data_IF_742798855819
#
_entry.id   IF_742798855819
#
_cell.length_a   1.000
_cell.length_b   1.000
_cell.length_c   1.000
_cell.angle_alpha   90.00
_cell.angle_beta   90.00
_cell.angle_gamma   90.00
#
_symmetry.space_group_name_H-M   'P 1'
#
loop_
_entity.id
_entity.type
_entity.pdbx_description
1 polymer ?
#
# COMPACT_ATOMS: atom_id res chain seq x y z
N UNK A 1 -29.10 -78.41 33.10
CA UNK A 1 -28.95 -77.39 31.92
C UNK A 1 -28.76 -75.74 32.27
N UNK A 2 -28.16 -75.36 32.73
CA UNK A 2 -28.40 -74.22 33.58
C UNK A 2 -26.73 -72.83 33.41
N UNK A 3 -25.73 -72.77 32.23
CA UNK A 3 -24.87 -72.10 32.20
C UNK A 3 -24.78 -71.05 31.05
N UNK A 4 -25.71 -70.92 30.38
CA UNK A 4 -25.47 -70.10 29.12
C UNK A 4 -26.16 -68.55 28.96
N UNK A 5 -26.95 -68.67 30.26
CA UNK A 5 -27.57 -66.63 30.24
C UNK A 5 -26.29 -65.69 31.05
N UNK A 6 -25.31 -66.09 31.26
CA UNK A 6 -24.10 -65.57 32.00
C UNK A 6 -23.34 -65.19 31.03
N UNK A 7 -23.20 -65.66 30.04
CA UNK A 7 -21.77 -65.52 29.25
C UNK A 7 -22.53 -64.17 27.83
N UNK A 8 -23.86 -64.77 27.54
CA UNK A 8 -24.13 -63.56 26.63
C UNK A 8 -24.19 -62.00 26.77
N UNK A 9 -24.56 -62.13 28.47
CA UNK A 9 -24.87 -60.97 29.45
C UNK A 9 -23.14 -60.22 29.45
N UNK A 10 -22.55 -61.09 29.49
CA UNK A 10 -21.23 -60.96 29.68
C UNK A 10 -20.42 -59.83 28.23
N UNK A 11 -20.94 -60.79 26.90
CA UNK A 11 -20.67 -60.16 25.42
C UNK A 11 -21.76 -59.12 25.21
N UNK A 12 -22.63 -58.86 25.45
CA UNK A 12 -23.23 -57.95 25.33
C UNK A 12 -22.52 -56.82 26.21
N UNK A 13 -21.81 -56.58 27.76
CA UNK A 13 -21.57 -56.09 28.24
C UNK A 13 -20.09 -55.19 27.72
N UNK A 14 -19.66 -56.20 27.19
CA UNK A 14 -17.91 -55.77 26.79
C UNK A 14 -18.03 -55.20 25.13
N UNK A 15 -19.47 -55.19 24.39
CA UNK A 15 -19.67 -55.26 23.56
C UNK A 15 -20.42 -53.40 23.56
N UNK A 16 -21.37 -52.98 24.67
CA UNK A 16 -21.35 -51.95 24.79
C UNK A 16 -20.42 -50.87 25.01
N UNK A 17 -19.06 -51.28 26.29
CA UNK A 17 -18.21 -50.77 26.25
C UNK A 17 -17.35 -50.26 25.80
N UNK A 18 -17.10 -51.03 24.71
CA UNK A 18 -16.94 -50.41 23.37
C UNK A 18 -17.17 -49.71 22.43
N UNK A 19 -18.69 -49.45 22.44
CA UNK A 19 -19.64 -48.37 21.39
C UNK A 19 -19.11 -47.54 22.42
N UNK A 20 -19.44 -47.59 24.09
CA UNK A 20 -18.93 -46.57 24.64
C UNK A 20 -17.49 -45.54 24.62
N UNK A 21 -17.08 -46.20 24.34
CA UNK A 21 -15.44 -45.79 24.33
C UNK A 21 -15.33 -45.20 22.84
N UNK A 22 -15.92 -45.31 21.79
CA UNK A 22 -15.35 -45.11 20.37
C UNK A 22 -16.93 -43.62 20.65
N UNK A 23 -18.01 -44.00 20.90
CA UNK A 23 -18.78 -42.35 21.49
C UNK A 23 -18.08 -41.49 22.21
N UNK A 24 -17.31 -41.86 23.31
CA UNK A 24 -16.21 -40.68 24.33
C UNK A 24 -15.40 -40.27 23.01
N UNK A 25 -14.84 -40.77 22.65
CA UNK A 25 -13.87 -40.22 21.53
C UNK A 25 -14.45 -39.42 20.41
N UNK A 26 -15.34 -39.83 19.73
CA UNK A 26 -16.25 -39.19 18.73
C UNK A 26 -16.96 -37.99 19.53
N UNK A 27 -17.25 -37.99 20.81
CA UNK A 27 -17.51 -36.48 21.40
C UNK A 27 -16.61 -35.47 21.34
N UNK A 28 -15.08 -36.10 22.14
CA UNK A 28 -13.85 -35.26 22.19
C UNK A 28 -13.31 -35.18 21.19
N UNK A 29 -13.58 -34.92 20.04
CA UNK A 29 -13.12 -35.00 18.64
C UNK A 29 -14.13 -33.92 18.22
N UNK A 30 -15.11 -33.93 18.23
CA UNK A 30 -16.57 -33.05 18.09
C UNK A 30 -16.17 -32.03 18.91
N UNK A 31 -15.77 -32.02 20.39
CA UNK A 31 -15.64 -30.78 21.00
C UNK A 31 -14.59 -30.03 20.86
N UNK A 32 -13.10 -30.69 20.54
CA UNK A 32 -11.88 -30.46 19.95
C UNK A 32 -12.55 -29.09 18.68
N UNK A 33 -12.64 -30.01 17.95
CA UNK A 33 -12.95 -29.46 16.53
C UNK A 33 -13.71 -28.13 16.88
N UNK A 34 -15.21 -28.19 17.80
CA UNK A 34 -16.50 -26.94 18.32
C UNK A 34 -15.26 -25.82 18.79
N UNK A 35 -14.03 -26.18 19.69
CA UNK A 35 -12.89 -25.58 20.56
C UNK A 35 -12.15 -24.74 19.32
N UNK A 36 -11.99 -25.22 18.56
CA UNK A 36 -11.01 -24.93 17.66
C UNK A 36 -11.41 -23.57 16.63
N UNK A 37 -12.53 -24.07 16.35
CA UNK A 37 -13.49 -23.33 15.64
C UNK A 37 -14.49 -22.08 16.11
N UNK A 38 -14.28 -21.97 17.20
CA UNK A 38 -14.87 -20.82 18.46
C UNK A 38 -13.57 -20.42 18.82
N UNK A 39 -12.28 -20.53 18.79
CA UNK A 39 -11.20 -20.19 19.25
C UNK A 39 -10.69 -19.37 17.76
N UNK A 40 -10.86 -19.94 16.40
CA UNK A 40 -10.78 -18.97 15.26
C UNK A 40 -11.82 -18.12 15.21
N UNK A 41 -13.05 -17.96 15.59
CA UNK A 41 -14.26 -16.96 15.62
C UNK A 41 -13.49 -16.11 16.25
N UNK A 42 -12.91 -16.39 17.44
CA UNK A 42 -12.41 -15.00 18.32
C UNK A 42 -11.39 -14.04 18.26
N UNK A 43 -10.17 -14.62 16.90
CA UNK A 43 -9.25 -13.91 16.47
C UNK A 43 -9.92 -12.47 15.62
N UNK A 44 -9.68 -10.86 16.73
CA UNK A 44 -9.76 -10.22 15.67
C UNK A 44 -9.69 -10.46 14.49
N UNK A 45 -10.66 -9.67 13.40
CA UNK A 45 -9.65 -9.54 11.91
C UNK A 45 -9.47 -8.51 11.61
N UNK A 46 -7.89 -8.78 10.56
CA UNK A 46 -7.25 -7.43 10.10
C UNK A 46 -8.53 -6.73 9.47
N UNK A 47 -8.66 -5.39 9.46
CA UNK A 47 -9.45 -4.67 8.48
C UNK A 47 -8.56 -3.18 8.25
N UNK A 48 -8.42 -3.14 7.30
CA UNK A 48 -8.70 -1.76 6.27
C UNK A 48 -9.21 -0.55 5.83
N UNK A 49 -9.06 0.45 5.99
CA UNK A 49 -10.47 1.20 5.71
C UNK A 49 -10.04 2.37 4.91
N UNK A 50 -10.50 3.48 4.20
CA UNK A 50 -9.66 4.64 3.14
C UNK A 50 -11.39 6.16 4.50
N UNK A 51 -9.62 6.87 4.55
CA UNK A 51 -10.33 7.45 5.51
C UNK A 51 -10.68 8.92 4.69
N UNK A 52 -9.54 8.98 3.33
CA UNK A 52 -10.56 9.94 2.54
C UNK A 52 -9.17 9.30 1.21
N UNK A 53 -10.16 9.82 0.19
CA UNK A 53 -8.87 9.80 -1.08
C UNK A 53 -9.36 10.62 -2.12
N UNK A 54 -8.55 11.43 -3.06
CA UNK A 54 -8.82 12.06 -3.91
C UNK A 54 -8.03 12.31 -5.06
N UNK A 55 -8.29 12.73 -6.57
CA UNK A 55 -7.34 12.75 -7.03
C UNK A 55 -6.27 14.06 -7.52
N UNK A 56 -5.61 14.75 -7.78
CA UNK A 56 -5.24 15.98 -7.87
C UNK A 56 -4.78 15.37 -9.87
N UNK A 57 -5.77 16.14 -10.63
CA UNK A 57 -5.26 16.65 -11.85
C UNK A 57 -4.05 17.56 -11.70
N UNK A 58 -3.21 17.70 -12.63
CA UNK A 58 -1.87 18.72 -12.98
C UNK A 58 -0.93 18.83 -12.03
N UNK A 59 -0.57 17.40 -11.45
CA UNK A 59 0.78 17.64 -10.71
C UNK A 59 1.92 17.81 -11.87
N UNK A 60 2.93 18.29 -11.11
CA UNK A 60 4.21 17.71 -11.50
C UNK A 60 4.83 16.28 -11.15
N UNK A 61 4.28 15.26 -12.48
CA UNK A 61 4.53 13.40 -12.04
C UNK A 61 5.96 13.16 -11.77
N UNK A 62 6.61 13.64 -13.07
CA UNK A 62 8.16 12.97 -13.17
C UNK A 62 8.92 14.60 -14.23
N UNK A 63 9.99 14.71 -13.71
CA UNK A 63 11.16 15.51 -14.48
C UNK A 63 12.17 15.26 -15.68
N UNK A 64 11.91 15.54 -16.55
CA UNK A 64 13.16 14.54 -17.77
C UNK A 64 14.12 15.25 -17.61
N UNK A 65 15.14 15.15 -17.03
CA UNK A 65 16.51 15.61 -17.96
C UNK A 65 17.05 14.91 -19.33
N UNK A 66 16.71 16.15 -19.98
CA UNK A 66 16.78 15.98 -21.53
C UNK A 66 18.03 16.72 -21.87
N UNK A 67 19.02 17.69 -21.23
CA UNK A 67 20.51 17.57 -21.57
C UNK A 67 20.77 18.01 -19.82
N UNK A 68 22.00 17.40 -19.02
CA UNK A 68 22.11 17.60 -17.93
C UNK A 68 23.07 18.51 -17.59
N UNK A 69 23.39 19.21 -18.99
CA UNK A 69 24.66 20.53 -18.78
C UNK A 69 25.93 19.98 -18.39
N UNK A 70 26.91 21.29 -17.72
CA UNK A 70 28.20 21.15 -17.23
C UNK A 70 28.12 22.26 -15.95
N UNK A 71 28.71 22.27 -14.89
CA UNK A 71 29.59 22.90 -14.16
C UNK A 71 28.37 23.01 -12.41
N UNK A 72 27.28 22.29 -12.70
CA UNK A 72 26.38 22.42 -11.82
C UNK A 72 26.48 21.95 -10.45
N UNK A 73 26.67 22.86 -9.14
CA UNK A 73 26.68 21.97 -7.90
C UNK A 73 25.06 21.73 -7.31
N UNK A 74 25.37 20.52 -6.33
CA UNK A 74 23.36 20.08 -6.56
C UNK A 74 22.85 21.19 -5.23
N UNK A 75 21.64 21.13 -5.71
CA UNK A 75 20.47 22.33 -5.58
C UNK A 75 19.28 21.89 -5.55
N UNK A 76 18.94 22.65 -6.00
CA UNK A 76 17.33 22.75 -5.98
C UNK A 76 16.77 23.50 -7.05
N UNK A 77 15.39 22.69 -7.76
CA UNK A 77 14.89 22.96 -8.98
C UNK A 77 13.88 24.70 -8.92
N UNK A 78 13.80 25.07 -9.96
CA UNK A 78 12.71 26.80 -9.36
C UNK A 78 11.87 26.10 -10.53
N UNK A 79 10.99 27.09 -11.03
CA UNK A 79 9.51 27.10 -11.49
C UNK A 79 9.89 28.64 -11.86
N UNK A 80 9.15 28.41 -13.25
CA UNK A 80 8.92 29.64 -14.22
C UNK A 80 8.08 29.91 -15.04
N UNK A 81 6.95 31.13 -15.41
CA UNK A 81 5.95 30.47 -16.27
C UNK A 81 5.02 29.57 -15.43
N UNK A 82 4.04 29.31 -16.17
CA UNK A 82 3.28 28.30 -16.33
C UNK A 82 1.97 29.05 -15.86
N UNK A 83 1.17 28.42 -14.98
CA UNK A 83 0.15 28.47 -13.86
C UNK A 83 -0.43 27.60 -13.21
N UNK A 84 0.35 28.24 -11.86
CA UNK A 84 0.50 26.83 -10.84
C UNK A 84 1.46 27.22 -9.53
N UNK A 85 1.46 26.96 -8.73
CA UNK A 85 2.22 26.70 -7.76
C UNK A 85 2.41 25.71 -6.86
N UNK A 86 3.62 25.26 -6.09
CA UNK A 86 3.84 24.65 -4.83
C UNK A 86 4.59 23.71 -5.29
N UNK A 87 5.22 23.30 -6.79
CA UNK A 87 6.29 22.59 -6.40
C UNK A 87 7.58 22.36 -5.86
N UNK A 88 8.51 22.15 -5.87
CA UNK A 88 9.82 21.65 -5.18
C UNK A 88 10.48 20.76 -5.28
N UNK A 89 11.88 20.47 -5.67
CA UNK A 89 12.36 19.50 -5.78
C UNK A 89 13.66 19.75 -5.37
N UNK A 90 14.76 18.72 -5.58
CA UNK A 90 15.74 18.96 -5.66
C UNK A 90 17.03 18.22 -6.46
N UNK A 91 18.24 18.44 -6.75
CA UNK A 91 18.75 18.07 -7.97
C UNK A 91 20.32 16.95 -7.45
N UNK A 92 20.98 16.11 -8.03
CA UNK A 92 22.41 15.61 -7.93
C UNK A 92 22.97 15.81 -9.16
N UNK A 93 24.24 15.97 -8.76
CA UNK A 93 25.04 15.96 -9.80
C UNK A 93 26.58 15.53 -9.93
N UNK A 94 26.67 14.56 -11.48
CA UNK A 94 27.59 13.79 -11.37
C UNK A 94 29.00 14.71 -11.01
N UNK A 95 30.38 14.13 -10.12
CA UNK A 95 30.81 14.21 -9.25
C UNK A 95 32.13 15.04 -10.91
N UNK A 96 32.13 14.51 -11.79
CA UNK A 96 33.41 14.61 -12.71
C UNK A 96 33.19 15.09 -13.61
N UNK A 97 31.64 15.77 -14.29
CA UNK A 97 31.34 16.40 -14.68
C UNK A 97 30.61 17.61 -14.61
N UNK A 98 29.73 17.65 -13.41
CA UNK A 98 29.15 19.13 -13.32
C UNK A 98 27.45 18.47 -13.80
N UNK A 99 27.39 17.80 -14.77
CA UNK A 99 25.93 17.52 -15.15
C UNK A 99 25.00 16.72 -14.34
N UNK A 100 24.09 17.46 -14.28
CA UNK A 100 22.48 16.78 -13.30
C UNK A 100 22.22 15.30 -13.76
N UNK A 101 22.31 14.23 -12.94
CA UNK A 101 22.36 13.19 -12.96
C UNK A 101 20.91 12.59 -12.35
N UNK A 102 20.64 13.53 -11.41
CA UNK A 102 19.10 12.97 -10.59
C UNK A 102 18.57 14.01 -9.76
N UNK A 103 16.92 14.12 -10.35
CA UNK A 103 16.16 14.87 -9.33
C UNK A 103 15.13 13.95 -8.42
N UNK A 104 14.96 14.57 -7.52
CA UNK A 104 14.26 14.24 -6.42
C UNK A 104 12.95 15.20 -6.14
N UNK A 105 12.08 14.64 -6.81
CA UNK A 105 11.03 15.40 -6.07
C UNK A 105 10.42 15.71 -4.89
N UNK A 106 9.90 16.66 -4.13
CA UNK A 106 9.20 16.66 -2.69
C UNK A 106 7.90 17.31 -2.89
N UNK A 107 7.77 17.93 -3.56
CA UNK A 107 6.41 18.40 -3.58
C UNK A 107 6.01 18.56 -5.40
N UNK A 108 4.86 18.07 -5.61
CA UNK A 108 4.45 17.45 -6.92
C UNK A 108 3.89 19.34 -7.45
N UNK A 109 3.17 19.90 -6.81
CA UNK A 109 2.36 21.40 -6.77
C UNK A 109 1.15 20.72 -7.23
N UNK A 110 0.21 22.30 -8.20
CA UNK A 110 -1.15 22.08 -9.08
C UNK A 110 -0.84 23.05 -10.09
N UNK A 111 -0.83 22.48 -11.47
CA UNK A 111 -0.29 23.40 -12.58
C UNK A 111 -0.97 23.29 -14.09
N UNK A 112 -2.15 23.91 -13.84
CA UNK A 112 -2.82 23.94 -15.18
C UNK A 112 -2.35 24.25 -16.29
N UNK A 113 -1.22 24.68 -16.38
CA UNK A 113 -0.20 25.22 -17.53
C UNK A 113 1.05 24.82 -17.14
N UNK A 114 1.96 24.07 -17.66
CA UNK A 114 3.13 23.33 -17.13
C UNK A 114 4.46 24.52 -17.26
N UNK A 115 4.82 24.32 -15.87
CA UNK A 115 6.26 25.91 -15.78
C UNK A 115 7.08 25.24 -16.82
N UNK A 116 8.02 26.32 -16.86
CA UNK A 116 9.45 26.06 -17.07
C UNK A 116 10.39 25.87 -15.69
N UNK A 117 11.23 24.36 -15.56
CA UNK A 117 11.63 23.85 -14.68
C UNK A 117 13.31 24.56 -14.99
N UNK A 118 14.10 25.44 -13.99
CA UNK A 118 15.57 25.75 -13.98
C UNK A 118 16.02 24.92 -12.92
N UNK A 119 17.17 24.89 -12.89
CA UNK A 119 18.16 23.78 -12.00
C UNK A 119 18.91 25.59 -11.30
N UNK A 120 18.53 26.00 -10.21
CA UNK A 120 19.14 27.24 -9.59
C UNK A 120 20.52 26.46 -9.05
N UNK A 121 21.34 26.80 -9.95
CA UNK A 121 22.81 26.78 -8.96
C UNK A 121 23.39 27.45 -8.27
N UNK A 122 23.93 27.17 -6.95
CA UNK A 122 24.27 27.44 -5.56
C UNK A 122 25.58 28.47 -5.61
N UNK A 123 26.72 27.27 -7.13
CA UNK A 123 27.64 27.35 -7.86
C UNK A 123 28.08 28.46 -8.87
N UNK A 124 27.16 29.00 -9.37
CA UNK A 124 27.29 29.92 -10.00
C UNK A 124 28.00 29.86 -11.37
N UNK A 125 28.10 28.65 -11.25
CA UNK A 125 28.79 27.74 -13.09
C UNK A 125 28.27 26.67 -13.86
N UNK A 126 27.35 26.77 -13.53
CA UNK A 126 25.90 25.90 -14.32
C UNK A 126 25.48 26.83 -15.69
N UNK A 127 25.63 25.55 -16.63
CA UNK A 127 25.27 26.13 -17.86
C UNK A 127 24.41 24.95 -18.48
N UNK A 128 23.44 25.37 -19.50
CA UNK A 128 22.79 24.15 -20.46
C UNK A 128 22.29 23.11 -20.08
N UNK A 129 21.91 22.90 -18.64
CA UNK A 129 21.26 22.02 -18.04
C UNK A 129 19.32 22.24 -18.98
N UNK A 130 18.79 21.31 -18.90
CA UNK A 130 17.17 21.34 -20.18
C UNK A 130 16.87 20.90 -19.25
N UNK A 131 15.37 20.56 -18.66
CA UNK A 131 14.44 20.10 -17.50
C UNK A 131 13.13 20.32 -18.26
N UNK A 132 12.32 19.22 -18.32
CA UNK A 132 11.34 19.14 -19.23
C UNK A 132 10.40 18.78 -17.91
N UNK A 133 9.24 18.95 -17.23
CA UNK A 133 8.06 18.69 -16.63
C UNK A 133 7.51 17.76 -17.51
N UNK A 134 6.89 17.00 -16.60
CA UNK A 134 5.68 15.99 -17.46
C UNK A 134 4.52 16.11 -16.15
N UNK A 135 3.39 16.37 -16.72
CA UNK A 135 1.59 16.99 -15.84
C UNK A 135 1.08 15.58 -15.81
N UNK A 136 0.85 14.63 -14.74
CA UNK A 136 0.09 13.77 -14.72
C UNK A 136 -1.20 14.07 -13.40
N UNK A 137 -1.62 13.08 -13.60
CA UNK A 137 -2.88 12.67 -12.34
C UNK A 137 -2.21 12.03 -10.93
N UNK A 138 -2.23 12.23 -9.44
CA UNK A 138 -2.03 11.86 -8.27
C UNK A 138 -2.93 11.70 -7.95
N UNK A 139 -3.09 10.30 -7.31
CA UNK A 139 -3.89 9.93 -6.27
C UNK A 139 -3.13 10.01 -4.88
N UNK A 140 -4.29 10.67 -4.32
CA UNK A 140 -3.95 10.69 -2.85
C UNK A 140 -4.93 9.92 -1.78
N UNK A 141 -4.73 9.31 -0.85
CA UNK A 141 -5.60 8.34 0.15
C UNK A 141 -4.72 8.25 1.40
N UNK A 142 -5.66 8.60 2.21
CA UNK A 142 -5.02 8.33 3.24
C UNK A 142 -6.10 7.17 3.89
N UNK A 143 -5.20 5.81 4.73
CA UNK A 143 -5.41 4.40 5.14
C UNK A 143 -5.40 4.46 6.58
N UNK A 144 -6.31 4.04 7.13
CA UNK A 144 -6.43 3.68 8.28
C UNK A 144 -6.47 1.91 8.40
N UNK A 145 -5.83 1.54 9.79
CA UNK A 145 -6.31 0.15 9.98
C UNK A 145 -7.24 0.15 11.40
N UNK A 146 -8.62 -0.33 11.31
CA UNK A 146 -9.78 0.07 12.09
C UNK A 146 -9.71 -1.34 12.91
N UNK A 147 -9.31 -2.57 12.49
CA UNK A 147 -9.07 -3.80 13.12
C UNK A 147 -8.00 -3.58 14.42
N UNK A 148 -7.83 -4.83 15.01
CA UNK A 148 -6.90 -4.47 15.92
C UNK A 148 -5.72 -5.63 15.78
N UNK A 149 -5.23 -6.03 14.89
CA UNK A 149 -4.14 -6.81 14.10
C UNK A 149 -3.63 -5.87 13.14
N UNK A 150 -2.25 -5.98 13.43
CA UNK A 150 -1.09 -5.25 12.86
C UNK A 150 -0.75 -6.14 11.65
N UNK A 151 -0.87 -5.28 10.28
CA UNK A 151 -1.05 -5.44 9.14
C UNK A 151 0.80 -5.10 8.64
N UNK A 152 0.69 -6.05 7.85
CA UNK A 152 2.44 -4.99 7.01
C UNK A 152 1.91 -4.79 5.72
N UNK A 153 2.73 -3.44 5.23
CA UNK A 153 2.09 -2.81 4.41
C UNK A 153 2.13 -3.54 3.01
N UNK A 154 2.93 -4.76 2.84
CA UNK A 154 3.05 -5.45 1.57
C UNK A 154 2.25 -6.69 1.53
N UNK A 155 1.09 -6.88 2.22
CA UNK A 155 -0.09 -7.42 2.45
C UNK A 155 -1.18 -6.64 2.40
N UNK A 156 -1.24 -5.16 2.37
CA UNK A 156 -2.16 -4.42 1.74
C UNK A 156 -2.16 -4.37 0.73
N UNK A 157 -3.00 -4.02 -0.72
CA UNK A 157 -3.15 -3.86 -1.99
C UNK A 157 -4.08 -2.96 -2.40
N UNK A 158 -3.94 -2.17 -3.07
CA UNK A 158 -5.03 -1.50 -4.15
C UNK A 158 -5.36 -1.16 -5.52
N UNK A 159 -5.94 -0.86 -6.08
CA UNK A 159 -6.16 -0.66 -7.27
C UNK A 159 -7.19 0.34 -7.41
N UNK A 160 -7.00 1.05 -8.97
CA UNK A 160 -7.41 2.07 -9.17
C UNK A 160 -8.13 2.23 -10.23
N UNK A 161 -9.67 2.34 -10.11
CA UNK A 161 -10.58 2.17 -11.08
C UNK A 161 -10.68 0.19 -12.11
N UNK A 162 -10.16 -0.26 -11.56
CA UNK A 162 -10.38 -2.37 -11.82
C UNK A 162 -8.58 -2.16 -12.85
N UNK A 163 -7.86 -1.07 -12.57
CA UNK A 163 -6.39 -2.01 -12.97
C UNK A 163 -5.99 -2.65 -12.15
N UNK A 164 -4.78 -3.28 -12.61
CA UNK A 164 -4.06 -4.42 -12.06
C UNK A 164 -3.66 -3.77 -10.25
N UNK A 165 -3.95 -4.52 -9.42
CA UNK A 165 -3.75 -4.26 -7.78
C UNK A 165 -2.13 -3.68 -7.79
N UNK A 166 -1.99 -3.13 -7.11
CA UNK A 166 -0.87 -2.99 -6.57
C UNK A 166 -0.02 -2.53 -4.64
N UNK A 167 1.15 -3.01 -4.49
CA UNK A 167 1.12 -2.79 -3.02
C UNK A 167 1.18 -1.68 -2.72
N UNK A 168 0.78 -1.09 -0.61
CA UNK A 168 1.31 -0.17 -0.92
C UNK A 168 2.70 0.24 0.41
N UNK A 169 3.23 -0.78 0.26
CA UNK A 169 4.36 -0.97 0.68
C UNK A 169 5.59 0.00 -0.48
N UNK A 170 5.14 0.23 -1.34
CA UNK A 170 5.95 0.59 -2.70
C UNK A 170 5.24 2.31 -2.77
N UNK A 171 4.20 2.45 -2.51
CA UNK A 171 3.37 3.92 -2.73
C UNK A 171 3.15 4.61 -1.13
N UNK A 172 3.90 4.38 0.10
CA UNK A 172 3.25 5.07 1.43
C UNK A 172 4.15 5.88 1.47
N UNK A 173 3.68 6.92 1.90
CA UNK A 173 4.54 8.15 2.40
C UNK A 173 5.08 7.68 3.77
N UNK A 174 5.81 7.27 4.31
CA UNK A 174 6.43 7.13 5.42
C UNK A 174 7.87 8.05 5.78
N UNK A 175 7.32 9.25 7.05
CA UNK A 175 8.97 9.62 7.71
C UNK A 175 9.62 8.93 8.14
N UNK A 176 9.10 7.72 8.38
CA UNK A 176 9.97 6.54 9.31
C UNK A 176 10.23 5.45 8.83
N UNK A 177 10.84 4.56 7.91
CA UNK A 177 10.97 3.21 7.23
C UNK A 177 10.26 2.10 8.00
N UNK A 178 8.98 2.29 8.96
CA UNK A 178 7.41 1.65 9.09
C UNK A 178 7.57 0.51 8.08
N UNK A 179 7.30 -1.07 8.08
CA UNK A 179 6.66 -1.84 7.25
C UNK A 179 5.42 -2.28 7.87
N UNK A 180 5.02 -2.08 8.89
CA UNK A 180 3.63 -2.30 9.42
C UNK A 180 2.88 -1.17 9.59
N UNK A 181 1.45 -1.37 9.14
CA UNK A 181 0.30 -0.67 10.15
C UNK A 181 -0.53 -1.08 10.91
N UNK A 182 -0.17 -0.31 12.28
CA UNK A 182 -0.83 -0.54 13.58
C UNK A 182 -2.29 0.04 13.98
N UNK A 183 -2.91 -0.42 14.51
CA UNK A 183 -4.14 -0.59 14.59
C UNK A 183 -4.42 1.24 15.23
N UNK A 184 -5.20 1.74 14.08
CA UNK A 184 -5.38 3.40 14.58
C UNK A 184 -4.63 4.04 13.64
N UNK A 185 -3.19 3.44 13.51
CA UNK A 185 -2.78 4.34 13.00
C UNK A 185 -2.90 4.82 11.31
N UNK A 186 -2.91 5.76 10.89
CA UNK A 186 -3.17 6.72 9.37
C UNK A 186 -1.64 6.49 9.01
N UNK A 187 -1.96 6.30 7.18
CA UNK A 187 -0.57 6.10 6.64
C UNK A 187 -1.27 6.99 5.01
N UNK A 188 -0.56 8.07 4.44
CA UNK A 188 -1.37 8.43 3.05
C UNK A 188 -0.13 7.67 2.09
N UNK A 189 -1.36 7.39 1.09
CA UNK A 189 -0.73 6.64 0.15
C UNK A 189 -0.72 7.94 -1.00
N UNK A 190 0.67 7.80 -2.17
CA UNK A 190 0.59 8.79 -2.88
C UNK A 190 0.81 8.03 -4.06
N UNK A 191 0.10 7.77 -5.14
CA UNK A 191 0.11 7.08 -6.54
C UNK A 191 0.18 7.76 -7.18
N UNK A 192 0.92 7.63 -8.33
CA UNK A 192 0.61 8.19 -9.82
C UNK A 192 0.53 7.42 -10.53
N UNK A 193 0.04 7.94 -12.13
CA UNK A 193 -0.35 6.94 -13.33
C UNK A 193 0.56 6.60 -13.84
N UNK A 194 1.81 6.73 -14.23
CA UNK A 194 3.03 6.65 -14.40
C UNK A 194 2.62 7.38 -15.61
N UNK A 195 1.64 8.01 -16.75
CA UNK A 195 1.10 8.48 -17.78
C UNK A 195 1.38 9.48 -17.70
N UNK A 196 2.55 9.75 -18.50
CA UNK A 196 3.19 11.00 -18.43
C UNK A 196 2.94 12.08 -20.42
N UNK A 197 1.46 13.03 -19.10
CA UNK A 197 1.29 14.48 -20.27
C UNK A 197 0.06 13.86 -20.61
N UNK A 198 -0.78 12.80 -20.17
CA UNK A 198 -2.18 12.12 -19.81
C UNK A 198 -2.65 13.07 -18.47
N UNK A 199 -3.98 13.25 -18.44
CA UNK A 199 -4.69 13.44 -17.51
C UNK A 199 -5.72 12.49 -17.88
N UNK A 200 -6.16 11.27 -16.76
CA UNK A 200 -6.82 10.90 -16.58
C UNK A 200 -7.68 11.22 -14.85
N UNK A 201 -8.86 10.96 -15.34
CA UNK A 201 -9.76 11.68 -13.87
C UNK A 201 -10.28 10.04 -13.64
N UNK A 202 -9.40 10.25 -12.14
CA UNK A 202 -9.97 8.55 -11.89
C UNK A 202 -11.42 8.63 -10.31
N UNK A 203 -11.84 7.53 -11.27
CA UNK A 203 -13.42 7.27 -10.59
C UNK A 203 -13.14 6.55 -8.76
N UNK A 204 -12.76 5.58 -9.16
CA UNK A 204 -12.59 4.35 -7.77
C UNK A 204 -11.35 4.15 -7.45
N UNK A 205 -10.93 4.05 -5.78
CA UNK A 205 -10.23 3.25 -5.69
C UNK A 205 -10.55 2.08 -4.62
N UNK A 206 -9.96 1.04 -4.50
CA UNK A 206 -10.27 -0.16 -4.30
C UNK A 206 -9.30 -0.41 -2.94
N UNK A 207 -9.25 -1.03 -1.92
CA UNK A 207 -7.75 -0.85 -0.95
C UNK A 207 -8.63 -2.72 -0.51
N UNK A 208 -7.39 -3.89 0.04
CA UNK A 208 -7.69 -4.44 0.09
C UNK A 208 -6.32 -4.70 1.14
N UNK A 209 -6.89 -5.36 2.37
CA UNK A 209 -6.04 -5.97 3.28
C UNK A 209 -6.53 -7.23 4.20
N UNK A 210 -5.84 -8.67 3.59
CA UNK A 210 -6.02 -9.78 4.49
C UNK A 210 -7.53 -10.11 4.20
N UNK A 211 -7.75 -9.88 3.33
CA UNK A 211 -9.67 -10.40 2.67
C UNK A 211 -10.28 -9.46 3.41
N UNK A 212 -10.42 -8.25 3.93
CA UNK A 212 -11.40 -7.38 3.91
C UNK A 212 -10.54 -6.39 2.55
N UNK A 213 -12.02 -5.90 2.07
CA UNK A 213 -11.94 -5.46 0.91
C UNK A 213 -12.62 -3.87 0.75
N UNK A 214 -12.52 -2.46 0.61
CA UNK A 214 -13.28 -1.53 1.04
C UNK A 214 -12.98 -0.60 -0.70
N UNK A 215 -14.09 0.13 -1.01
CA UNK A 215 -14.02 0.63 -2.08
C UNK A 215 -14.72 2.05 -2.30
N UNK A 216 -13.81 3.19 -1.97
CA UNK A 216 -13.70 4.49 -2.10
C UNK A 216 -14.22 5.42 -3.40
N UNK A 217 -15.28 6.15 -3.93
CA UNK A 217 -15.02 6.83 -4.86
C UNK A 217 -13.99 8.31 -4.42
N UNK A 218 -13.16 8.42 -5.70
CA UNK A 218 -12.12 9.66 -5.46
C UNK A 218 -12.86 10.72 -6.73
#
# INVERSE_FOLDING_TARGET
>A
MGGSVGVGALVIGVALLGVFAVATQAIEAQLQSSLDTVDAAGDPLPSVSIIDASDELWGINDVAISLGGSGYTAGTITTSGGTGSGFSATYTVDISTGAIDGITIISRGSWTVAPTLSASDPGGGGVGASLTPTLGTVVYANITNDGSQTIAYEDIWFSIDGQSPERVSDYYSSTSSREYLFAGDIVSIIWDDGATGTLTDFGRLAINGMGHTEVNNI
#
